data_IF_391524506531
#
_entry.id   IF_391524506531
#
_cell.length_a   1.000
_cell.length_b   1.000
_cell.length_c   1.000
_cell.angle_alpha   90.00
_cell.angle_beta   90.00
_cell.angle_gamma   90.00
#
_symmetry.space_group_name_H-M   'P 1'
#
loop_
_entity.id
_entity.type
_entity.pdbx_description
1 polymer ?
#
# COMPACT_ATOMS: atom_id res chain seq x y z
N UNK A 1 -4.24 16.12 6.80
CA UNK A 1 -2.98 15.03 7.67
C UNK A 1 -2.57 14.27 6.65
N UNK A 2 -1.51 14.14 7.35
CA UNK A 2 -0.62 13.56 5.78
C UNK A 2 0.03 12.26 6.19
N UNK A 3 -0.24 11.30 5.18
CA UNK A 3 0.31 9.86 5.38
C UNK A 3 1.93 10.12 4.71
N UNK A 4 2.88 9.86 5.55
CA UNK A 4 4.40 9.18 5.22
C UNK A 4 4.10 8.19 4.18
N UNK A 5 4.86 8.03 2.78
CA UNK A 5 5.00 6.89 1.83
C UNK A 5 6.02 6.36 2.44
N UNK A 6 6.22 5.05 2.32
CA UNK A 6 7.47 4.58 2.01
C UNK A 6 7.43 3.02 1.53
N UNK A 7 8.74 2.94 0.42
CA UNK A 7 9.14 1.64 0.18
C UNK A 7 9.58 0.40 0.52
N UNK A 8 9.80 -0.96 0.81
CA UNK A 8 10.13 -1.68 1.66
C UNK A 8 10.12 -3.04 0.75
N UNK A 9 11.18 -3.04 0.51
CA UNK A 9 12.33 -4.74 0.13
C UNK A 9 12.69 -5.39 0.29
N UNK A 10 12.17 -6.83 0.43
CA UNK A 10 12.79 -7.87 1.31
C UNK A 10 12.35 -9.37 0.03
N UNK A 11 13.31 -9.97 -0.05
CA UNK A 11 13.45 -11.16 -0.49
C UNK A 11 12.73 -11.44 -2.21
N UNK A 12 13.15 -10.26 -2.74
CA UNK A 12 12.98 -9.44 -3.81
C UNK A 12 10.95 -8.76 -4.15
N UNK A 13 10.55 -9.27 -2.94
CA UNK A 13 9.85 -7.81 -2.98
C UNK A 13 9.31 -6.50 -2.91
N UNK A 14 8.96 -6.17 -3.58
CA UNK A 14 8.35 -4.69 -3.23
C UNK A 14 7.14 -4.33 -2.86
N UNK A 15 6.87 -3.72 -1.64
CA UNK A 15 5.65 -3.08 -1.08
C UNK A 15 5.73 -1.41 -0.79
N UNK A 16 4.97 -1.37 -0.70
CA UNK A 16 4.44 0.22 -0.29
C UNK A 16 3.39 0.09 0.96
N UNK A 17 3.85 0.92 1.82
CA UNK A 17 3.49 1.53 3.13
C UNK A 17 3.09 2.87 2.96
N UNK A 18 2.14 3.35 3.78
CA UNK A 18 1.66 4.44 4.11
C UNK A 18 1.21 4.35 5.75
N UNK A 19 2.68 5.16 6.30
CA UNK A 19 2.48 5.28 7.60
C UNK A 19 1.64 6.21 8.44
N UNK A 20 1.04 6.59 9.33
CA UNK A 20 0.59 7.81 9.97
C UNK A 20 0.69 7.98 11.56
N UNK A 21 2.04 7.53 11.49
CA UNK A 21 2.38 7.82 12.80
C UNK A 21 1.68 7.52 14.55
N UNK A 22 1.79 7.64 14.93
CA UNK A 22 1.02 7.33 16.09
C UNK A 22 1.92 7.08 17.41
N UNK A 23 1.49 7.24 18.67
CA UNK A 23 2.71 6.65 20.05
C UNK A 23 2.80 5.26 20.43
N UNK A 24 1.61 4.65 19.84
CA UNK A 24 1.40 3.79 20.72
C UNK A 24 1.69 2.24 19.53
N UNK A 25 1.41 0.85 20.17
CA UNK A 25 1.43 -0.47 19.33
C UNK A 25 0.95 -0.11 18.00
N UNK A 26 2.11 -1.06 17.07
CA UNK A 26 1.99 -0.56 15.43
C UNK A 26 0.94 -1.69 15.35
N UNK A 27 0.05 -1.38 14.62
CA UNK A 27 -1.15 -1.95 13.91
C UNK A 27 -0.81 -1.98 12.16
N UNK A 28 -0.98 -2.94 11.51
CA UNK A 28 -1.05 -2.96 10.56
C UNK A 28 -2.85 -3.25 9.68
N UNK A 29 -2.90 -2.12 8.44
CA UNK A 29 -4.02 -2.31 7.79
C UNK A 29 -3.86 -2.85 6.57
N UNK A 30 -4.95 -3.90 6.61
CA UNK A 30 -4.72 -4.87 4.96
C UNK A 30 -6.05 -4.19 4.17
N UNK A 31 -5.90 -4.49 3.12
CA UNK A 31 -7.13 -4.02 2.12
C UNK A 31 -7.50 -5.59 2.01
N UNK A 32 -9.35 -5.50 1.70
CA UNK A 32 -9.66 -6.97 1.11
C UNK A 32 -9.35 -6.99 -0.77
N UNK A 33 -10.00 -8.48 -1.16
CA UNK A 33 -9.57 -8.43 -2.42
C UNK A 33 -10.74 -7.20 -3.48
N UNK A 34 -9.37 -6.74 -4.42
CA UNK A 34 -9.61 -5.57 -5.27
C UNK A 34 -9.08 -4.31 -4.77
N UNK A 35 -9.15 -3.97 -3.34
CA UNK A 35 -8.69 -2.96 -2.58
C UNK A 35 -6.84 -2.48 -2.35
N UNK A 36 -7.04 -1.20 -1.92
CA UNK A 36 -6.33 -0.68 -2.03
C UNK A 36 -5.62 0.15 -0.10
N UNK A 37 -4.20 0.03 -0.32
CA UNK A 37 -4.31 1.18 0.99
C UNK A 37 -4.75 2.42 1.56
N UNK A 38 -5.33 2.81 0.44
CA UNK A 38 -5.65 4.57 0.76
C UNK A 38 -7.12 4.11 1.11
N UNK A 39 -7.91 3.21 1.06
CA UNK A 39 -9.28 3.04 1.79
C UNK A 39 -9.37 3.45 3.22
N UNK A 40 -8.53 2.83 3.64
CA UNK A 40 -7.93 2.54 5.06
C UNK A 40 -8.40 4.03 6.03
N UNK A 41 -8.37 4.91 5.65
CA UNK A 41 -8.56 6.63 6.20
C UNK A 41 -9.40 5.93 7.15
N UNK A 42 -10.75 5.93 7.52
CA UNK A 42 -11.48 5.85 8.40
C UNK A 42 -11.03 5.00 9.21
N UNK A 43 -10.42 3.72 9.28
CA UNK A 43 -9.93 3.28 10.16
C UNK A 43 -8.82 3.86 10.91
N UNK A 44 -7.92 3.93 10.34
CA UNK A 44 -6.85 5.09 10.52
C UNK A 44 -7.48 5.76 11.59
N UNK A 45 -8.10 6.88 11.16
CA UNK A 45 -8.54 7.75 12.10
C UNK A 45 -9.34 7.77 13.49
N UNK A 46 -10.13 6.31 13.63
CA UNK A 46 -10.26 5.06 14.55
C UNK A 46 -9.21 4.77 15.87
N UNK A 47 -7.87 4.64 15.34
CA UNK A 47 -6.78 4.10 16.29
C UNK A 47 -5.79 5.17 16.22
N UNK A 48 -5.39 6.18 15.70
CA UNK A 48 -4.21 6.76 15.71
C UNK A 48 -3.77 7.92 17.03
N UNK A 49 -4.80 7.63 17.58
CA UNK A 49 -4.79 8.15 19.08
C UNK A 49 -3.80 7.40 20.13
N UNK A 50 -3.99 6.09 19.67
CA UNK A 50 -3.59 4.92 20.49
C UNK A 50 -2.78 3.97 20.28
N UNK A 51 -2.33 3.92 19.05
CA UNK A 51 -1.76 3.02 18.03
C UNK A 51 -1.01 3.76 16.83
N UNK A 52 0.41 2.87 16.56
CA UNK A 52 1.05 3.07 15.59
C UNK A 52 0.25 2.75 14.01
N UNK A 53 0.00 3.30 13.23
CA UNK A 53 -1.13 2.95 12.26
C UNK A 53 -0.53 2.87 11.01
N UNK A 54 0.07 2.21 10.32
CA UNK A 54 0.66 1.64 8.94
C UNK A 54 -0.38 1.01 8.41
N UNK A 55 -1.18 1.24 7.01
CA UNK A 55 -1.31 0.74 5.39
C UNK A 55 -0.60 0.12 4.68
N UNK A 56 -1.20 -0.37 4.41
CA UNK A 56 0.05 -1.22 3.36
C UNK A 56 -0.84 -2.08 1.71
N UNK A 57 -0.15 -1.76 0.45
CA UNK A 57 -0.63 -2.16 -0.44
C UNK A 57 0.08 -3.34 -0.61
N UNK A 58 -1.14 -4.63 -0.45
CA UNK A 58 -0.62 -6.29 -0.69
C UNK A 58 -0.09 -6.37 -2.12
N UNK A 59 0.79 -7.06 -2.23
CA UNK A 59 1.42 -7.60 -3.17
C UNK A 59 -0.38 -7.96 -4.55
N UNK A 60 0.26 -7.63 -5.52
CA UNK A 60 -0.75 -7.36 -6.43
C UNK A 60 -1.59 -5.96 -6.73
N UNK A 61 -1.59 -5.58 -5.91
CA UNK A 61 -2.59 -4.08 -5.42
C UNK A 61 -1.49 -2.76 -5.47
N UNK A 62 -2.44 -1.64 -5.79
CA UNK A 62 -2.02 -0.21 -5.69
C UNK A 62 -0.33 -0.08 -6.15
N UNK A 63 -0.16 0.53 -5.55
CA UNK A 63 1.46 1.24 -5.48
C UNK A 63 2.77 -0.46 -5.71
N UNK A 64 2.76 -0.92 -5.08
CA UNK A 64 3.20 -2.33 -4.44
C UNK A 64 3.14 -3.32 -5.88
N UNK A 65 4.44 -4.06 -5.79
CA UNK A 65 4.62 -4.92 -7.07
C UNK A 65 3.63 -5.70 -7.30
N UNK A 66 3.25 -5.69 -8.58
CA UNK A 66 2.22 -6.42 -8.95
C UNK A 66 2.86 -8.07 -9.23
N UNK A 67 3.68 -7.78 -9.89
CA UNK A 67 4.51 -9.25 -10.30
C UNK A 67 6.00 -9.96 -9.74
N UNK A 68 6.08 -10.18 -8.44
CA UNK A 68 6.68 -9.69 -7.78
C UNK A 68 8.06 -10.82 -8.09
N UNK A 69 7.74 -11.98 -8.85
CA UNK A 69 8.79 -13.08 -9.55
C UNK A 69 8.60 -13.31 -10.88
N UNK A 70 8.30 -12.01 -11.82
CA UNK A 70 8.20 -12.80 -13.09
C UNK A 70 9.16 -12.05 -13.16
N UNK A 71 9.72 -13.48 -14.06
CA UNK A 71 11.05 -13.13 -15.14
C UNK A 71 10.32 -12.50 -16.34
N UNK A 72 11.04 -11.49 -17.18
CA UNK A 72 10.88 -10.32 -18.04
C UNK A 72 9.94 -11.37 -19.07
N UNK A 73 8.84 -11.47 -18.92
CA UNK A 73 8.47 -12.36 -20.74
C UNK A 73 6.42 -11.91 -20.22
N UNK A 74 6.27 -11.04 -20.73
CA UNK A 74 5.06 -10.84 -21.68
C UNK A 74 4.14 -11.22 -20.70
N UNK A 75 2.85 -10.12 -19.85
CA UNK A 75 1.64 -10.47 -20.05
C UNK A 75 1.42 -9.44 -18.95
N UNK A 76 1.55 -8.02 -19.26
CA UNK A 76 0.75 -7.15 -18.38
C UNK A 76 -0.55 -6.90 -18.58
N UNK A 77 -1.66 -7.45 -17.29
CA UNK A 77 -3.10 -6.93 -17.42
C UNK A 77 -2.45 -5.60 -16.44
N UNK A 78 -2.30 -4.61 -16.98
CA UNK A 78 -2.24 -3.18 -17.09
C UNK A 78 -3.89 -2.17 -16.54
N UNK A 79 -4.12 -2.45 -15.45
CA UNK A 79 -5.15 -1.80 -15.34
C UNK A 79 -4.43 0.32 -14.29
N UNK A 80 -3.44 0.79 -15.66
CA UNK A 80 -3.29 2.16 -14.83
C UNK A 80 -4.51 3.00 -16.08
N UNK A 81 -4.82 4.04 -15.29
CA UNK A 81 -5.79 4.73 -15.79
C UNK A 81 -4.58 5.90 -17.13
N UNK A 82 -5.28 5.83 -18.12
CA UNK A 82 -4.13 6.93 -19.34
C UNK A 82 -3.98 8.42 -18.19
N UNK A 83 -3.06 8.59 -17.85
CA UNK A 83 -2.21 9.73 -17.62
C UNK A 83 -3.30 11.19 -18.46
N UNK A 84 -4.18 11.71 -18.50
CA UNK A 84 -4.53 12.67 -19.21
C UNK A 84 -3.61 13.36 -19.39
N UNK A 85 -2.80 13.84 -20.72
CA UNK A 85 -1.91 15.37 -20.87
C UNK A 85 -2.68 16.29 -20.98
N UNK A 86 -1.75 17.28 -20.24
CA UNK A 86 -2.04 18.91 -20.39
C UNK A 86 -2.85 19.11 -21.44
#
# INVERSE_FOLDING_TARGET
>A
MVWSERVVVRVGVRLVRRDRGGPGEPVVLLHGLAGHAGEREVVASRLIARSRVVAVDQRGHGASARHPYARTSTSACSNSPAASPA
#
